data_IF_761104634713
#
_entry.id   IF_761104634713
#
_cell.length_a   1.000
_cell.length_b   1.000
_cell.length_c   1.000
_cell.angle_alpha   90.00
_cell.angle_beta   90.00
_cell.angle_gamma   90.00
#
_symmetry.space_group_name_H-M   'P 1'
#
loop_
_entity.id
_entity.type
_entity.pdbx_description
1 polymer ?
#
# COMPACT_ATOMS: atom_id res chain seq x y z
N UNK A 1 27.66 -12.13 16.12
CA UNK A 1 27.10 -12.23 15.46
C UNK A 1 27.46 -11.22 14.95
N UNK A 2 27.70 -10.55 13.42
CA UNK A 2 27.66 -9.70 13.22
C UNK A 2 26.22 -9.12 12.61
N UNK A 3 25.81 -7.83 12.95
CA UNK A 3 24.03 -7.12 12.35
C UNK A 3 24.69 -7.35 10.84
N UNK A 4 23.31 -7.84 9.76
CA UNK A 4 23.15 -7.62 8.69
C UNK A 4 23.71 -6.30 7.89
N UNK A 5 24.67 -6.43 6.75
CA UNK A 5 24.69 -5.33 6.50
C UNK A 5 23.40 -4.91 6.12
N UNK A 6 23.05 -3.28 5.93
CA UNK A 6 22.46 -2.86 5.24
C UNK A 6 22.22 -3.16 3.80
N UNK A 7 21.01 -3.69 3.34
CA UNK A 7 21.06 -3.96 1.43
C UNK A 7 21.61 -2.49 1.34
N UNK A 8 22.54 -3.01 0.59
CA UNK A 8 23.03 -2.13 -0.66
C UNK A 8 22.49 -1.43 -1.65
N UNK A 9 21.52 -2.21 -2.17
CA UNK A 9 21.29 -2.14 -3.75
C UNK A 9 19.92 -0.65 -3.81
N UNK A 10 19.44 -0.64 -5.29
CA UNK A 10 18.54 0.38 -5.05
C UNK A 10 17.67 0.97 -4.02
N UNK A 11 17.07 2.22 -4.36
CA UNK A 11 15.79 2.05 -3.89
C UNK A 11 14.68 2.36 -4.83
N UNK A 12 13.46 0.96 -4.47
CA UNK A 12 12.46 1.10 -5.69
C UNK A 12 11.68 1.71 -5.11
N UNK A 13 10.74 2.59 -6.56
CA UNK A 13 9.87 3.25 -6.40
C UNK A 13 8.72 2.39 -7.48
N UNK A 14 8.00 2.60 -6.74
CA UNK A 14 6.51 1.79 -7.66
C UNK A 14 4.83 2.45 -7.97
N UNK A 15 4.85 3.51 -8.62
CA UNK A 15 3.92 4.23 -9.70
C UNK A 15 2.67 3.58 -9.71
N UNK A 16 1.47 4.48 -9.58
CA UNK A 16 0.04 3.75 -9.96
C UNK A 16 -0.17 4.38 -11.14
N UNK A 17 -1.21 3.90 -11.50
CA UNK A 17 -1.75 4.57 -13.02
C UNK A 17 -2.96 5.55 -12.53
N UNK A 18 -3.38 5.54 -11.23
CA UNK A 18 -4.43 6.83 -10.83
C UNK A 18 -3.51 7.53 -9.96
N UNK A 19 -2.56 7.50 -9.59
CA UNK A 19 -2.18 8.63 -8.48
C UNK A 19 -0.77 8.88 -8.91
N UNK A 20 0.13 10.00 -8.45
CA UNK A 20 -0.89 11.46 -8.58
C UNK A 20 -1.70 11.12 -9.90
N UNK A 21 -3.15 11.87 -10.05
CA UNK A 21 -3.95 12.08 -10.91
C UNK A 21 -3.05 13.21 -11.89
N UNK A 22 -2.45 14.32 -12.00
CA UNK A 22 -1.89 15.05 -12.75
C UNK A 22 -0.59 15.05 -12.84
N UNK A 23 0.01 15.56 -13.73
CA UNK A 23 1.46 15.33 -14.18
C UNK A 23 2.34 16.20 -13.35
N UNK A 24 2.11 17.34 -12.60
CA UNK A 24 2.47 18.40 -11.76
C UNK A 24 3.15 17.36 -10.51
N UNK A 25 1.59 16.59 -10.04
CA UNK A 25 2.17 15.57 -8.56
C UNK A 25 3.47 14.50 -8.91
N UNK A 26 3.19 13.81 -10.49
CA UNK A 26 3.92 13.08 -10.82
C UNK A 26 5.55 13.45 -11.58
N UNK A 27 5.68 14.88 -11.61
CA UNK A 27 6.89 15.55 -12.03
C UNK A 27 7.75 15.66 -10.32
N UNK A 28 6.93 16.39 -9.39
CA UNK A 28 7.28 16.22 -8.21
C UNK A 28 7.46 14.86 -7.35
N UNK A 29 6.60 13.74 -7.62
CA UNK A 29 7.52 12.76 -7.25
C UNK A 29 8.63 12.23 -7.89
N UNK A 30 9.25 12.39 -9.06
CA UNK A 30 10.53 12.25 -10.36
C UNK A 30 11.27 13.00 -9.53
N UNK A 31 11.18 14.57 -9.17
CA UNK A 31 12.16 15.60 -9.15
C UNK A 31 12.42 15.17 -7.42
N UNK A 32 12.25 14.77 -6.29
CA UNK A 32 12.01 14.65 -5.02
C UNK A 32 13.09 13.31 -4.95
N UNK A 33 12.51 11.84 -6.06
CA UNK A 33 13.42 10.56 -6.22
C UNK A 33 14.84 10.99 -6.55
N UNK A 34 14.65 11.84 -7.96
CA UNK A 34 16.47 12.08 -8.18
C UNK A 34 17.03 13.01 -7.08
N UNK A 35 16.23 13.76 -6.39
CA UNK A 35 17.24 14.15 -4.95
C UNK A 35 17.56 12.72 -3.89
N UNK A 36 17.32 11.43 -3.86
CA UNK A 36 17.68 10.15 -3.31
C UNK A 36 18.34 9.57 -3.88
N UNK A 37 19.06 9.82 -5.43
CA UNK A 37 19.76 9.39 -6.59
C UNK A 37 21.60 9.63 -5.54
N UNK A 38 22.17 8.68 -5.17
CA UNK A 38 23.60 9.18 -4.72
C UNK A 38 25.41 8.27 -5.13
N UNK A 39 26.18 8.34 -5.36
CA UNK A 39 26.78 7.60 -5.39
C UNK A 39 26.90 6.59 -4.64
N UNK A 40 26.60 5.38 -5.23
CA UNK A 40 26.19 4.05 -4.78
C UNK A 40 24.95 3.64 -4.59
N UNK A 41 24.25 4.41 -4.55
CA UNK A 41 22.44 4.79 -4.55
C UNK A 41 21.68 5.09 -5.68
N UNK A 42 21.35 3.73 -6.67
CA UNK A 42 20.50 4.51 -7.58
C UNK A 42 18.79 4.43 -6.61
N UNK A 43 18.20 4.66 -8.03
CA UNK A 43 16.55 4.80 -7.73
C UNK A 43 15.73 4.38 -9.24
N UNK A 44 15.11 3.17 -8.98
CA UNK A 44 14.69 2.46 -10.28
C UNK A 44 12.81 3.21 -9.38
N UNK A 45 12.48 3.02 -10.80
CA UNK A 45 11.14 3.36 -11.31
C UNK A 45 10.51 2.18 -11.59
N UNK A 46 9.48 1.46 -11.24
CA UNK A 46 9.49 0.15 -11.49
C UNK A 46 7.91 -0.20 -12.39
N UNK A 47 7.77 0.15 -13.52
CA UNK A 47 6.73 -0.24 -14.37
C UNK A 47 6.25 -1.58 -14.53
N UNK A 48 5.09 -1.86 -14.36
CA UNK A 48 4.34 -2.84 -14.95
C UNK A 48 4.00 -3.06 -16.39
N UNK A 49 4.51 -2.22 -17.23
CA UNK A 49 4.44 -2.31 -19.23
C UNK A 49 5.46 -1.54 -19.43
N UNK A 50 6.00 -1.75 -20.77
CA UNK A 50 7.03 -0.74 -21.05
C UNK A 50 6.48 0.33 -22.21
N UNK A 51 6.91 1.26 -21.92
CA UNK A 51 6.52 2.71 -23.14
C UNK A 51 6.41 1.80 -24.52
N UNK A 52 4.92 2.00 -25.12
CA UNK A 52 4.57 1.10 -26.24
C UNK A 52 3.58 0.09 -26.17
N UNK A 53 3.61 -0.81 -24.99
CA UNK A 53 2.64 -1.43 -24.94
C UNK A 53 1.42 -0.95 -24.56
N UNK A 54 0.47 -1.50 -24.79
CA UNK A 54 -1.34 -0.64 -24.29
C UNK A 54 -2.05 -1.43 -22.99
N UNK A 55 -1.09 -0.21 -22.15
CA UNK A 55 -1.86 -0.69 -20.87
C UNK A 55 -3.29 -0.31 -20.94
N UNK A 56 -4.31 -1.31 -20.48
CA UNK A 56 -5.55 -1.13 -20.41
C UNK A 56 -5.91 0.13 -19.69
N UNK A 57 -5.06 0.77 -18.80
CA UNK A 57 -5.16 2.20 -18.11
C UNK A 57 -3.94 3.67 -17.91
N UNK A 58 -4.21 4.37 -18.42
CA UNK A 58 -2.96 5.20 -18.95
C UNK A 58 -2.22 5.84 -18.39
N UNK A 59 -1.91 5.35 -17.29
CA UNK A 59 -1.19 5.68 -15.88
C UNK A 59 0.49 5.39 -16.06
N UNK A 60 1.24 4.15 -16.45
CA UNK A 60 2.21 3.78 -16.06
C UNK A 60 3.20 4.64 -17.24
N UNK A 61 3.00 4.60 -18.28
CA UNK A 61 3.80 5.26 -19.19
C UNK A 61 4.13 6.81 -19.60
N UNK A 62 2.80 7.13 -18.39
CA UNK A 62 3.35 8.06 -17.99
C UNK A 62 4.25 9.16 -17.38
N UNK A 63 5.32 8.07 -16.27
CA UNK A 63 6.23 7.80 -15.43
C UNK A 63 7.25 7.81 -16.32
N UNK A 64 7.16 6.93 -17.24
CA UNK A 64 8.56 6.81 -18.08
C UNK A 64 8.61 7.65 -18.98
N UNK A 65 7.56 8.62 -19.64
CA UNK A 65 7.72 9.31 -21.08
C UNK A 65 8.34 10.43 -20.00
N UNK A 66 7.32 10.99 -18.71
CA UNK A 66 7.66 12.22 -17.90
C UNK A 66 9.50 12.01 -18.01
N UNK A 67 9.65 11.03 -17.33
CA UNK A 67 11.57 10.74 -17.06
C UNK A 67 12.01 10.88 -17.89
N UNK A 68 11.92 10.29 -19.26
CA UNK A 68 12.41 10.35 -20.77
C UNK A 68 12.98 11.92 -20.71
N UNK A 69 11.86 12.92 -20.54
CA UNK A 69 11.96 14.24 -21.01
C UNK A 69 12.64 15.27 -19.85
N UNK A 70 12.44 14.44 -18.30
CA UNK A 70 13.25 15.37 -17.38
C UNK A 70 14.62 14.90 -17.83
N UNK A 71 14.63 13.80 -18.23
CA UNK A 71 16.56 13.20 -18.50
C UNK A 71 17.06 14.15 -20.08
N UNK A 72 16.22 14.08 -20.94
CA UNK A 72 16.31 15.21 -21.76
C UNK A 72 16.69 16.65 -21.65
N UNK A 73 16.50 17.06 -20.58
CA UNK A 73 16.02 18.53 -20.44
C UNK A 73 17.50 18.44 -19.14
N UNK A 74 18.20 17.43 -19.12
CA UNK A 74 19.31 17.30 -17.87
C UNK A 74 18.88 17.78 -16.31
N UNK A 75 17.57 17.79 -15.93
CA UNK A 75 16.81 18.01 -15.01
C UNK A 75 16.89 16.12 -14.13
N UNK A 76 16.89 15.24 -14.24
CA UNK A 76 16.92 14.11 -14.01
C UNK A 76 18.49 13.15 -13.95
N UNK A 77 19.23 12.58 -13.02
CA UNK A 77 20.18 12.05 -13.15
C UNK A 77 20.37 10.67 -13.87
N UNK A 78 21.49 10.88 -14.38
CA UNK A 78 21.45 8.72 -14.81
C UNK A 78 21.36 7.66 -14.30
N UNK A 79 21.20 7.60 -12.23
CA UNK A 79 21.15 6.78 -11.55
C UNK A 79 19.40 7.00 -10.98
N UNK A 80 18.36 7.38 -11.83
CA UNK A 80 17.15 7.51 -11.76
C UNK A 80 16.44 7.44 -12.88
N UNK A 81 16.12 5.63 -12.80
CA UNK A 81 15.70 5.07 -14.03
C UNK A 81 14.75 4.45 -14.41
N UNK A 82 14.01 3.82 -15.14
CA UNK A 82 12.85 3.16 -15.72
C UNK A 82 13.55 1.71 -15.39
N UNK A 83 12.45 0.75 -14.85
CA UNK A 83 13.58 -0.63 -14.82
C UNK A 83 11.71 -1.23 -14.80
N UNK A 84 11.39 -2.80 -15.23
CA UNK A 84 10.25 -3.49 -15.64
C UNK A 84 10.73 -4.83 -14.87
N UNK A 85 9.89 -6.08 -15.41
CA UNK A 85 9.88 -7.44 -14.80
C UNK A 85 8.99 -7.57 -13.37
N UNK A 86 9.06 -8.62 -12.64
CA UNK A 86 8.53 -9.12 -11.54
C UNK A 86 9.49 -8.47 -10.52
N UNK A 87 8.05 -8.15 -9.67
CA UNK A 87 9.00 -7.00 -8.36
C UNK A 87 9.19 -7.43 -7.13
N UNK A 88 9.26 -8.94 -7.31
CA UNK A 88 10.25 -9.38 -6.45
C UNK A 88 11.86 -9.69 -6.52
N UNK A 89 12.18 -9.50 -8.06
CA UNK A 89 13.39 -9.26 -8.40
C UNK A 89 13.78 -7.64 -8.05
N UNK A 90 13.49 -6.67 -7.82
CA UNK A 90 13.69 -5.32 -7.81
C UNK A 90 13.52 -5.28 -6.05
N UNK A 91 12.86 -6.12 -5.64
CA UNK A 91 13.22 -6.10 -3.63
C UNK A 91 14.00 -6.81 -3.35
N UNK A 92 14.13 -7.73 -3.72
CA UNK A 92 15.35 -8.70 -3.47
C UNK A 92 16.57 -7.81 -3.68
N UNK A 93 17.14 -7.88 -2.74
CA UNK A 93 18.33 -6.37 -2.13
C UNK A 93 18.40 -5.24 -1.96
N UNK A 94 16.98 -4.96 -2.29
CA UNK A 94 16.81 -3.04 -2.24
C UNK A 94 17.14 -2.24 -1.06
N UNK A 95 17.59 -1.45 -1.47
CA UNK A 95 17.77 -0.47 -0.01
C UNK A 95 16.88 0.07 0.56
N UNK A 96 15.77 0.15 -0.12
CA UNK A 96 14.42 0.78 0.56
C UNK A 96 13.04 0.86 -0.42
N UNK A 97 12.08 0.65 -0.51
CA UNK A 97 10.69 1.14 -1.42
C UNK A 97 9.94 2.42 -1.22
N UNK A 98 9.40 3.19 -1.91
CA UNK A 98 9.25 4.21 -2.26
C UNK A 98 7.54 4.00 -2.74
N UNK A 99 6.25 4.44 -2.24
CA UNK A 99 5.29 4.85 -3.25
C UNK A 99 3.77 5.92 -2.95
N UNK A 100 3.48 6.27 -4.01
CA UNK A 100 2.10 6.99 -3.09
C UNK A 100 1.15 6.21 -2.74
N UNK A 101 0.79 5.34 -3.09
CA UNK A 101 -0.43 4.09 -2.65
C UNK A 101 -0.69 3.08 -3.30
N UNK A 102 0.53 2.42 -3.86
CA UNK A 102 1.02 1.50 -4.80
C UNK A 102 0.36 0.10 -3.62
N UNK A 103 -0.05 -1.36 -3.92
CA UNK A 103 -0.26 -2.17 -3.05
C UNK A 103 0.95 -3.32 -3.26
N UNK A 104 2.10 -3.05 -3.82
CA UNK A 104 3.15 -3.63 -3.89
C UNK A 104 4.02 -2.66 -2.82
N UNK A 105 3.35 -1.99 -1.75
CA UNK A 105 3.67 -1.80 -0.75
C UNK A 105 3.82 -3.04 0.36
N UNK A 106 3.19 -4.00 0.23
CA UNK A 106 2.22 -5.02 1.08
C UNK A 106 3.46 -6.40 0.51
N UNK A 107 4.14 -5.87 -0.78
CA UNK A 107 5.05 -7.16 -1.65
C UNK A 107 6.76 -6.62 -0.55
N UNK A 108 6.73 -5.07 -0.83
CA UNK A 108 7.78 -4.80 0.01
C UNK A 108 7.95 -5.30 1.39
N UNK A 109 6.55 -5.03 2.22
CA UNK A 109 6.55 -5.32 3.55
C UNK A 109 6.67 -6.58 3.62
N UNK A 110 6.26 -7.83 3.18
CA UNK A 110 6.30 -9.32 3.07
C UNK A 110 7.86 -9.42 2.39
N UNK A 111 8.80 -8.96 2.16
CA UNK A 111 9.79 -8.79 1.67
C UNK A 111 10.79 -8.06 2.72
N UNK A 112 10.02 -8.05 3.91
CA UNK A 112 11.02 -6.76 4.97
C UNK A 112 11.90 -5.66 4.50
N UNK A 113 11.37 -5.30 3.21
CA UNK A 113 12.62 -4.46 2.45
C UNK A 113 11.51 -3.04 3.29
N UNK A 114 12.48 -2.49 3.98
CA UNK A 114 12.02 -0.57 4.47
C UNK A 114 11.40 0.42 3.46
N UNK A 115 10.06 0.76 4.04
CA UNK A 115 9.32 1.11 3.09
C UNK A 115 8.97 3.13 3.64
N UNK A 116 8.48 3.45 2.49
CA UNK A 116 7.76 4.96 2.49
C UNK A 116 7.11 4.91 1.64
N UNK A 117 5.73 5.33 2.75
CA UNK A 117 4.21 5.65 1.52
C UNK A 117 4.30 7.05 1.48
N UNK A 118 4.37 7.84 0.73
CA UNK A 118 4.74 8.92 0.42
C UNK A 118 3.16 9.98 0.92
N UNK A 119 3.82 11.14 1.94
CA UNK A 119 2.49 11.64 2.24
C UNK A 119 2.76 13.56 1.57
N UNK A 120 3.27 13.56 0.78
CA UNK A 120 3.69 14.65 0.10
C UNK A 120 2.81 15.38 -0.62
N UNK A 121 1.70 14.38 -1.46
CA UNK A 121 0.36 14.78 -1.74
C UNK A 121 -1.25 14.49 -1.21
N UNK A 122 -0.58 14.42 -0.03
CA UNK A 122 -1.85 13.93 0.94
C UNK A 122 -2.14 12.59 1.44
N UNK A 123 -3.00 12.13 2.58
CA UNK A 123 -3.45 11.45 2.89
C UNK A 123 -4.52 11.13 2.75
N UNK A 124 -5.01 10.26 2.10
CA UNK A 124 -6.75 10.28 1.69
C UNK A 124 -6.31 9.13 0.82
N UNK A 125 -8.17 8.61 0.54
CA UNK A 125 -8.51 7.85 -0.31
C UNK A 125 -8.19 7.51 -1.72
N UNK A 126 -7.94 9.26 -2.01
CA UNK A 126 -8.15 9.42 -3.58
C UNK A 126 -6.75 9.10 -4.01
N UNK A 127 -5.61 9.36 -2.90
CA UNK A 127 -4.25 8.39 -3.13
C UNK A 127 -4.04 6.98 -2.52
N UNK A 128 -5.17 6.51 -2.36
CA UNK A 128 -4.79 5.03 -1.72
C UNK A 128 -4.00 4.68 -1.04
N UNK A 129 -3.85 5.47 0.22
CA UNK A 129 -2.64 5.47 1.03
C UNK A 129 -3.05 5.58 2.38
N UNK A 130 -5.01 5.63 2.76
CA UNK A 130 -5.28 5.61 4.03
C UNK A 130 -4.96 4.72 4.72
N UNK A 131 -4.96 3.44 3.78
CA UNK A 131 -5.00 2.02 4.35
C UNK A 131 -3.69 1.86 5.30
N UNK A 132 -2.36 2.91 4.84
CA UNK A 132 -0.94 2.34 5.37
C UNK A 132 -1.25 3.39 6.96
N UNK A 133 -2.32 4.47 7.54
CA UNK A 133 -2.21 4.74 8.32
C UNK A 133 -2.08 3.93 9.72
N UNK A 134 -1.18 4.60 10.71
CA UNK A 134 -1.05 3.39 11.68
C UNK A 134 -0.08 2.02 11.48
N UNK A 135 0.41 1.86 10.25
CA UNK A 135 1.95 0.90 9.81
C UNK A 135 2.86 1.67 9.59
N UNK A 136 3.48 2.83 10.61
CA UNK A 136 4.61 3.42 10.85
C UNK A 136 5.24 3.83 9.06
N UNK A 137 4.94 3.24 7.88
CA UNK A 137 5.84 3.44 6.78
C UNK A 137 5.18 4.69 6.03
N UNK A 138 4.26 5.66 6.53
CA UNK A 138 4.32 6.95 6.51
C UNK A 138 5.40 7.90 5.80
N UNK A 139 5.54 8.84 5.42
CA UNK A 139 7.04 9.65 5.29
C UNK A 139 7.07 10.73 4.00
N UNK A 140 8.26 11.11 4.11
CA UNK A 140 8.12 12.63 2.78
C UNK A 140 9.11 11.69 1.54
N UNK A 141 8.82 12.88 0.91
CA UNK A 141 10.08 13.15 -0.31
C UNK A 141 11.69 13.33 0.05
N UNK A 142 11.48 14.24 1.45
CA UNK A 142 12.29 14.58 1.76
C UNK A 142 13.26 13.37 3.00
N UNK A 143 12.37 12.51 3.43
CA UNK A 143 12.44 11.52 3.98
C UNK A 143 13.62 10.53 2.88
N UNK A 144 12.76 10.14 1.71
CA UNK A 144 13.47 9.40 0.77
C UNK A 144 14.95 10.13 0.49
N UNK A 145 14.87 10.89 0.34
CA UNK A 145 16.15 11.71 -0.69
C UNK A 145 17.35 11.89 0.85
N UNK A 146 17.00 11.85 2.04
CA UNK A 146 18.11 11.67 3.24
C UNK A 146 17.93 10.03 3.52
N UNK A 147 17.16 9.19 2.86
CA UNK A 147 17.42 7.67 3.21
C UNK A 147 16.64 7.57 4.34
N UNK A 148 15.54 7.98 4.59
CA UNK A 148 15.22 7.78 6.03
C UNK A 148 13.98 6.62 5.97
N UNK A 149 13.93 5.32 5.42
CA UNK A 149 13.23 4.75 5.31
C UNK A 149 12.87 3.61 6.71
N UNK A 150 11.83 3.29 6.70
CA UNK A 150 11.16 3.06 8.04
C UNK A 150 10.32 1.24 7.46
N UNK A 151 10.80 0.69 8.68
CA UNK A 151 9.79 -0.43 8.77
C UNK A 151 8.42 -0.45 9.32
N UNK A 152 8.00 -1.35 9.10
CA UNK A 152 6.54 -1.44 9.14
C UNK A 152 6.05 -1.65 11.11
N UNK A 153 5.44 -1.13 11.27
CA UNK A 153 5.10 -1.09 12.90
C UNK A 153 4.51 -3.21 12.75
N UNK A 154 4.61 -3.00 14.15
CA UNK A 154 4.31 -4.72 13.78
C UNK A 154 3.16 -5.30 14.59
N UNK A 155 2.22 -4.33 15.07
CA UNK A 155 0.70 -4.49 15.48
C UNK A 155 0.15 -4.03 14.47
N UNK A 156 -0.04 -3.40 13.36
CA UNK A 156 -0.45 -3.33 11.98
C UNK A 156 -0.12 -4.03 11.48
N UNK A 157 1.43 -4.50 11.29
CA UNK A 157 1.32 -5.64 10.33
C UNK A 157 1.18 -6.81 10.50
N UNK A 158 0.68 -7.26 12.15
CA UNK A 158 0.18 -8.61 12.79
C UNK A 158 -1.56 -7.86 12.45
N UNK A 159 -2.46 -7.36 12.29
CA UNK A 159 -3.94 -6.79 12.29
C UNK A 159 -4.15 -6.80 10.61
N UNK A 160 -2.63 -6.53 9.56
CA UNK A 160 -3.08 -7.17 8.28
C UNK A 160 -2.23 -8.33 7.76
N UNK A 161 -2.37 -9.13 8.62
CA UNK A 161 -1.92 -10.50 8.30
C UNK A 161 -0.52 -11.12 7.86
N UNK A 162 0.11 -9.98 7.98
CA UNK A 162 1.82 -10.35 8.31
C UNK A 162 2.51 -11.36 9.14
N UNK A 163 1.63 -12.28 9.38
CA UNK A 163 2.41 -13.07 10.54
C UNK A 163 3.19 -14.29 10.07
N UNK A 164 3.71 -15.25 10.99
CA UNK A 164 4.71 -16.06 10.94
C UNK A 164 3.72 -17.00 10.03
N UNK A 165 4.21 -17.56 8.57
CA UNK A 165 3.12 -18.79 8.14
C UNK A 165 3.20 -19.93 8.86
N UNK A 166 3.93 -20.32 9.90
CA UNK A 166 4.08 -21.73 10.74
C UNK A 166 2.55 -20.97 12.11
N UNK A 167 2.07 -20.05 11.88
CA UNK A 167 0.26 -19.37 12.17
C UNK A 167 -0.75 -19.78 11.02
N UNK A 168 -0.23 -20.15 10.09
CA UNK A 168 -1.70 -20.01 8.69
C UNK A 168 -2.12 -21.08 9.12
N UNK A 169 -3.35 -21.34 9.79
CA UNK A 169 -4.22 -22.52 10.07
C UNK A 169 -5.54 -22.59 8.83
N UNK A 170 -5.61 -21.59 8.18
CA UNK A 170 -6.69 -21.23 7.13
C UNK A 170 -6.94 -22.38 6.32
N UNK A 171 -5.90 -23.46 5.95
CA UNK A 171 -6.51 -24.35 5.52
C UNK A 171 -6.81 -25.61 6.08
N UNK A 172 -6.49 -25.71 7.32
CA UNK A 172 -7.17 -26.83 8.26
C UNK A 172 -7.95 -26.49 8.56
N UNK A 173 -8.62 -25.39 8.72
CA UNK A 173 -10.03 -24.39 9.38
C UNK A 173 -10.85 -24.22 7.85
N UNK A 174 -10.62 -24.51 6.70
CA UNK A 174 -11.17 -24.82 5.62
C UNK A 174 -11.72 -26.23 5.14
N UNK A 175 -10.50 -27.10 5.89
CA UNK A 175 -10.65 -28.67 5.76
C UNK A 175 -11.63 -28.98 6.69
N UNK A 176 -11.99 -28.13 8.03
CA UNK A 176 -12.84 -29.18 8.80
C UNK A 176 -14.34 -28.62 8.73
N UNK A 177 -14.65 -26.92 7.93
CA UNK A 177 -15.65 -26.81 7.80
C UNK A 177 -15.94 -27.40 6.57
N UNK A 178 -15.10 -27.75 5.49
CA UNK A 178 -16.02 -28.63 4.42
C UNK A 178 -16.78 -30.10 5.23
N UNK A 179 -15.74 -30.60 5.90
CA UNK A 179 -16.33 -31.95 6.48
C UNK A 179 -17.46 -31.52 7.34
N UNK A 180 -17.51 -30.86 8.02
CA UNK A 180 -18.71 -30.22 9.02
C UNK A 180 -20.06 -29.83 8.11
N UNK A 181 -19.69 -29.47 6.75
CA UNK A 181 -20.55 -29.06 5.73
C UNK A 181 -21.34 -30.49 5.16
N UNK A 182 -20.26 -31.57 5.02
CA UNK A 182 -20.33 -32.69 4.59
C UNK A 182 -21.52 -33.77 5.54
N UNK A 183 -21.64 -33.45 6.71
CA UNK A 183 -21.88 -34.22 7.69
C UNK A 183 -23.38 -33.89 7.96
N UNK A 184 -23.34 -32.24 7.98
CA UNK A 184 -24.58 -31.81 8.73
C UNK A 184 -25.41 -30.77 7.10
N UNK A 185 -24.46 -30.48 6.45
CA UNK A 185 -25.02 -29.63 5.76
C UNK A 185 -24.47 -28.03 5.71
N UNK A 186 -24.76 -27.22 4.91
CA UNK A 186 -24.44 -25.61 5.44
C UNK A 186 -25.77 -25.11 5.96
N UNK A 187 -25.26 -24.72 7.56
CA UNK A 187 -26.25 -23.47 8.37
C UNK A 187 -27.19 -22.34 7.03
N UNK A 188 -28.53 -22.49 7.28
CA UNK A 188 -29.42 -20.99 6.97
C UNK A 188 -27.96 -19.92 6.82
N UNK A 189 -27.71 -19.20 6.12
CA UNK A 189 -26.78 -17.87 5.73
C UNK A 189 -27.60 -16.75 7.05
N UNK A 190 -26.43 -16.31 7.70
CA UNK A 190 -26.97 -16.14 8.78
C UNK A 190 -27.73 -14.15 8.33
N UNK A 191 -29.34 -14.17 8.62
CA UNK A 191 -29.91 -13.05 8.11
C UNK A 191 -29.64 -12.07 9.19
N UNK A 192 -28.68 -10.68 8.58
CA UNK A 192 -28.83 -9.82 9.55
C UNK A 192 -30.39 -9.28 10.00
N UNK A 193 -30.74 -9.14 10.98
CA UNK A 193 -32.13 -9.30 11.45
C UNK A 193 -32.21 -7.61 11.04
N UNK A 194 -33.73 -7.74 10.39
CA UNK A 194 -34.32 -6.71 10.27
C UNK A 194 -34.65 -4.93 11.02
N UNK A 195 -33.49 -5.42 12.05
CA UNK A 195 -34.08 -3.90 13.02
C UNK A 195 -33.90 -2.46 12.02
N UNK A 196 -34.39 -1.27 13.48
CA UNK A 196 -34.03 0.32 13.03
C UNK A 196 -32.37 0.48 12.84
N UNK A 197 -31.49 -0.30 13.16
CA UNK A 197 -30.19 0.15 13.55
C UNK A 197 -29.26 -0.28 12.39
N UNK A 198 -30.07 -2.04 11.73
CA UNK A 198 -29.46 -2.78 10.89
C UNK A 198 -29.68 -2.02 9.35
N UNK A 199 -31.26 -1.37 9.52
CA UNK A 199 -31.77 -0.56 8.51
C UNK A 199 -30.73 0.53 7.81
N UNK A 200 -30.85 1.01 9.21
CA UNK A 200 -29.42 2.17 9.40
C UNK A 200 -28.20 2.59 8.62
N UNK A 201 -27.48 1.26 9.40
CA UNK A 201 -26.30 0.79 9.28
C UNK A 201 -26.37 -0.03 7.26
N UNK A 202 -27.32 -0.42 6.86
CA UNK A 202 -27.07 -0.70 5.43
C UNK A 202 -27.25 0.57 4.48
N UNK A 203 -28.15 1.77 5.26
CA UNK A 203 -27.77 2.71 4.36
C UNK A 203 -26.38 3.21 4.40
N UNK A 204 -25.91 3.23 5.39
CA UNK A 204 -24.70 3.96 5.92
C UNK A 204 -23.66 3.37 5.21
N UNK A 205 -23.29 2.04 5.27
CA UNK A 205 -22.68 1.16 4.47
C UNK A 205 -23.26 0.90 2.56
N UNK A 206 -24.00 1.57 2.04
CA UNK A 206 -24.39 1.88 0.76
C UNK A 206 -24.04 3.32 0.34
N UNK A 207 -23.86 4.69 1.20
CA UNK A 207 -23.56 5.75 1.18
C UNK A 207 -22.16 5.66 1.15
N UNK A 208 -21.82 4.75 2.09
CA UNK A 208 -20.09 4.83 2.05
C UNK A 208 -19.39 4.36 0.92
N UNK A 209 -20.10 3.00 0.51
CA UNK A 209 -19.76 2.16 -0.80
C UNK A 209 -19.99 2.61 -1.71
N UNK A 210 -20.43 3.91 -2.31
CA UNK A 210 -21.04 4.54 -3.53
C UNK A 210 -20.56 6.20 -3.47
N UNK A 211 -20.19 6.52 -2.46
CA UNK A 211 -19.49 8.11 -2.16
C UNK A 211 -18.30 8.30 -1.94
N UNK A 212 -17.68 8.96 -2.81
CA UNK A 212 -16.05 9.49 -2.50
C UNK A 212 -15.90 9.89 -1.34
N UNK A 213 -15.33 9.32 -0.58
CA UNK A 213 -15.12 9.63 0.88
C UNK A 213 -14.79 11.28 1.08
N UNK A 214 -15.31 12.29 1.67
CA UNK A 214 -15.17 13.94 1.46
C UNK A 214 -15.53 13.60 2.77
N UNK A 215 -14.66 13.94 3.36
CA UNK A 215 -14.13 13.99 5.14
C UNK A 215 -15.47 15.25 5.43
N UNK A 216 -16.22 14.60 6.49
CA UNK A 216 -17.38 15.37 7.18
C UNK A 216 -16.76 16.27 7.96
N UNK A 217 -17.84 17.20 8.40
CA UNK A 217 -17.28 18.20 10.08
C UNK A 217 -17.63 16.95 11.06
N UNK A 218 -18.10 15.67 11.11
CA UNK A 218 -18.29 14.98 12.36
C UNK A 218 -17.19 13.89 12.25
N UNK A 219 -16.24 13.71 11.44
CA UNK A 219 -15.28 13.15 11.06
C UNK A 219 -14.35 12.15 12.38
N UNK A 220 -14.53 13.74 13.68
CA UNK A 220 -13.75 13.02 14.69
C UNK A 220 -14.63 12.04 15.33
N UNK A 221 -16.27 12.00 15.22
CA UNK A 221 -16.87 11.15 15.71
C UNK A 221 -16.90 9.72 15.10
N UNK A 222 -17.19 10.14 13.72
CA UNK A 222 -16.98 8.91 12.82
C UNK A 222 -15.94 7.89 13.02
N UNK A 223 -14.33 8.44 13.63
CA UNK A 223 -13.45 8.04 13.57
C UNK A 223 -13.70 7.07 15.04
N UNK A 224 -14.03 7.79 15.52
CA UNK A 224 -14.30 7.25 17.76
C UNK A 224 -15.06 6.34 17.37
N UNK A 225 -16.22 6.37 16.88
CA UNK A 225 -17.19 5.14 16.27
C UNK A 225 -17.03 3.71 15.74
N UNK A 226 -16.01 4.08 14.86
CA UNK A 226 -14.96 3.25 14.07
C UNK A 226 -14.17 2.29 15.17
N UNK A 227 -13.32 3.40 15.72
CA UNK A 227 -12.23 2.41 16.68
C UNK A 227 -13.31 2.01 17.99
N UNK A 228 -14.45 2.52 18.55
CA UNK A 228 -15.36 1.96 19.30
C UNK A 228 -15.50 0.10 18.40
N UNK A 229 -16.31 0.59 17.83
CA UNK A 229 -16.54 -0.57 17.02
C UNK A 229 -15.77 -1.82 16.41
N UNK A 230 -14.50 -1.14 16.26
CA UNK A 230 -13.58 -2.23 15.89
C UNK A 230 -13.03 -2.79 17.29
N UNK A 231 -12.57 -2.23 18.45
CA UNK A 231 -12.56 -2.56 19.57
C UNK A 231 -13.92 -3.36 20.31
N UNK A 232 -15.16 -3.43 19.82
CA UNK A 232 -15.97 -4.22 20.33
C UNK A 232 -16.30 -5.28 19.39
N UNK A 233 -15.91 -5.25 18.01
CA UNK A 233 -15.78 -6.63 17.39
C UNK A 233 -14.69 -7.35 17.72
N UNK A 234 -13.01 -6.91 17.74
CA UNK A 234 -12.45 -7.75 18.69
C UNK A 234 -12.73 -8.32 19.60
N UNK A 235 -13.45 -8.30 20.83
CA UNK A 235 -14.51 -8.56 21.89
C UNK A 235 -15.17 -9.56 21.71
N UNK A 236 -15.78 -9.76 20.51
CA UNK A 236 -17.03 -10.08 20.26
C UNK A 236 -16.71 -11.30 19.50
N UNK A 237 -15.69 -11.18 18.10
CA UNK A 237 -15.28 -12.04 17.31
C UNK A 237 -14.49 -13.38 17.68
N UNK A 238 -14.07 -13.18 18.90
CA UNK A 238 -12.69 -13.77 19.40
C UNK A 238 -12.51 -14.12 18.24
N UNK A 239 -11.51 -12.94 17.49
CA UNK A 239 -10.15 -12.76 16.63
C UNK A 239 -9.08 -12.71 17.67
N UNK A 240 -8.45 -13.79 18.44
CA UNK A 240 -7.31 -13.96 19.16
C UNK A 240 -6.08 -13.54 17.81
#
# INVERSE_FOLDING_TARGET
MAAPSAPGGPVVFAPQSLVPHDDAGRERVLRGLAAAVRPGREVHVKVRSRAGEVEAHRGAGDYAALLARLHADGAAPEGLRVVDGPMSQHLHGASGFVTVGSSAALEAVAAGVPAVVLTDLGVDDAHLNSVFVGSGLLGTLADVAHGRFRSVDRGWAHDNYFHDPAADDWQTQVEHLLAERARHGLPAPARVPTTLGNRVRGLYYRLDALAPWRGTALEPVERLLLAAARRLNRAVLHLR
#
